data_IF_124886808685
#
_entry.id   IF_124886808685
#
_cell.length_a   1.000
_cell.length_b   1.000
_cell.length_c   1.000
_cell.angle_alpha   90.00
_cell.angle_beta   90.00
_cell.angle_gamma   90.00
#
_symmetry.space_group_name_H-M   'P 1'
#
loop_
_entity.id
_entity.type
_entity.pdbx_description
1 polymer ?
#
# COMPACT_ATOMS: atom_id res chain seq x y z
N UNK A 1 -33.35 23.33 29.32
CA UNK A 1 -32.14 22.90 29.46
C UNK A 1 -31.17 23.93 29.62
N UNK A 2 -30.29 24.59 31.28
CA UNK A 2 -29.49 25.85 30.18
C UNK A 2 -28.61 25.83 29.76
N UNK A 3 -28.11 26.72 28.95
CA UNK A 3 -27.25 27.04 28.52
C UNK A 3 -25.44 26.37 28.94
N UNK A 4 -25.29 25.89 30.08
CA UNK A 4 -24.36 25.64 30.67
C UNK A 4 -24.62 24.07 30.84
N UNK A 5 -25.61 23.22 30.81
CA UNK A 5 -26.07 21.96 30.31
C UNK A 5 -25.48 21.73 28.37
N UNK A 6 -26.39 22.46 28.02
CA UNK A 6 -25.84 22.38 26.13
C UNK A 6 -23.99 22.42 26.21
N UNK A 7 -23.48 23.22 27.05
CA UNK A 7 -21.89 23.48 26.75
C UNK A 7 -21.28 22.21 27.65
N UNK A 8 -21.99 21.18 28.39
CA UNK A 8 -21.27 20.56 29.17
C UNK A 8 -21.41 18.82 28.05
N UNK A 9 -22.60 19.14 27.23
CA UNK A 9 -23.11 17.94 26.21
C UNK A 9 -21.57 18.10 25.14
N UNK A 10 -21.50 19.17 24.80
CA UNK A 10 -20.70 19.63 23.66
C UNK A 10 -18.78 19.39 24.17
N UNK A 11 -18.67 19.36 25.29
CA UNK A 11 -17.17 19.10 26.15
C UNK A 11 -17.25 17.33 26.15
N UNK A 12 -18.40 16.67 26.05
CA UNK A 12 -18.49 15.14 25.75
C UNK A 12 -18.00 14.20 25.13
N UNK A 13 -18.22 14.90 23.47
CA UNK A 13 -18.00 14.41 22.58
C UNK A 13 -16.32 13.19 22.81
N UNK A 14 -17.04 12.20 23.06
CA UNK A 14 -15.88 11.37 23.10
C UNK A 14 -14.73 11.49 21.42
N UNK A 15 -13.73 11.59 21.40
CA UNK A 15 -13.08 11.86 20.30
C UNK A 15 -13.33 10.65 19.17
N UNK A 16 -13.27 10.98 18.09
CA UNK A 16 -13.24 9.76 17.33
C UNK A 16 -11.96 8.57 17.20
N UNK A 17 -12.40 7.46 17.47
CA UNK A 17 -11.44 6.38 17.95
C UNK A 17 -10.36 5.52 17.01
N UNK A 18 -9.37 5.79 16.26
CA UNK A 18 -8.79 5.48 14.74
C UNK A 18 -7.61 4.31 15.43
N UNK A 19 -8.04 3.26 14.37
CA UNK A 19 -7.21 2.05 14.79
C UNK A 19 -6.63 2.08 13.80
N UNK A 20 -4.66 2.02 14.09
CA UNK A 20 -3.26 2.39 13.35
C UNK A 20 -3.23 1.29 13.16
N UNK A 21 -3.37 0.03 12.43
CA UNK A 21 -2.89 -1.38 12.00
C UNK A 21 -1.24 -1.64 11.38
N UNK A 22 -0.49 -1.95 12.42
CA UNK A 22 1.40 -1.85 11.73
C UNK A 22 1.60 -3.72 11.65
N UNK A 23 2.79 -3.80 11.42
CA UNK A 23 3.54 -4.88 11.15
C UNK A 23 2.76 -5.67 9.89
N UNK A 24 2.57 -7.12 10.34
CA UNK A 24 1.46 -7.83 9.36
C UNK A 24 2.91 -8.94 8.31
N UNK A 25 2.34 -9.84 7.68
CA UNK A 25 3.18 -11.12 7.48
C UNK A 25 4.16 -10.77 6.42
N UNK A 26 4.16 -9.45 5.51
CA UNK A 26 4.45 -9.28 4.24
C UNK A 26 6.26 -9.67 4.52
N UNK A 27 6.88 -8.96 3.47
CA UNK A 27 8.74 -9.29 3.81
C UNK A 27 8.95 -7.61 3.85
N UNK A 28 7.76 -6.34 3.62
CA UNK A 28 7.57 -5.17 4.15
C UNK A 28 7.23 -5.08 5.73
N UNK A 29 7.24 -5.69 6.24
CA UNK A 29 7.15 -5.88 7.92
C UNK A 29 7.60 -4.10 8.78
N UNK A 30 9.08 -4.21 8.53
CA UNK A 30 9.87 -3.21 9.33
C UNK A 30 9.34 -2.04 8.95
N UNK A 31 9.46 -1.84 7.32
CA UNK A 31 8.52 -0.55 6.73
C UNK A 31 7.41 -0.01 7.28
N UNK A 32 6.20 -1.08 7.62
CA UNK A 32 5.41 -0.82 8.23
C UNK A 32 5.50 -0.40 9.71
N UNK A 33 6.73 -1.13 10.36
CA UNK A 33 6.45 -0.44 11.65
C UNK A 33 7.29 1.11 11.57
N UNK A 34 8.19 1.24 10.63
CA UNK A 34 8.31 2.98 10.40
C UNK A 34 7.70 3.93 10.44
N UNK A 35 6.70 3.23 9.23
CA UNK A 35 5.54 4.02 8.81
C UNK A 35 4.69 4.29 10.15
N UNK A 36 4.20 3.06 10.91
CA UNK A 36 3.62 3.61 11.58
C UNK A 36 3.70 4.83 12.77
N UNK A 37 4.61 3.91 13.39
CA UNK A 37 5.80 4.68 14.61
C UNK A 37 5.39 6.63 14.46
N UNK A 38 6.06 6.87 12.65
CA UNK A 38 5.66 8.48 12.27
C UNK A 38 4.42 8.52 12.25
N UNK A 39 3.50 7.46 11.72
CA UNK A 39 2.01 8.41 11.53
C UNK A 39 1.57 8.61 13.32
N UNK A 40 1.68 7.81 14.16
CA UNK A 40 1.16 7.61 15.51
C UNK A 40 1.98 8.64 16.20
N UNK A 41 3.10 9.50 16.00
CA UNK A 41 3.49 11.01 16.54
C UNK A 41 3.02 11.80 16.14
N UNK A 42 2.39 11.58 14.29
CA UNK A 42 1.81 13.31 13.99
C UNK A 42 0.41 12.98 13.61
N UNK A 43 -0.23 12.20 14.74
CA UNK A 43 -1.86 12.29 14.21
C UNK A 43 -1.95 13.05 15.59
N UNK A 44 -3.01 14.03 15.02
CA UNK A 44 -3.37 15.12 16.48
C UNK A 44 -4.64 14.57 17.22
N UNK A 45 -3.51 14.32 18.82
CA UNK A 45 -4.20 13.78 19.58
C UNK A 45 -4.90 14.36 20.51
N UNK A 46 -5.60 15.87 20.02
CA UNK A 46 -6.55 16.71 20.44
C UNK A 46 -7.67 16.27 19.78
N UNK A 47 -8.07 15.50 18.57
CA UNK A 47 -8.88 15.34 18.02
C UNK A 47 -8.77 14.00 17.73
N UNK A 48 -8.50 12.96 17.99
CA UNK A 48 -8.56 11.12 17.81
C UNK A 48 -7.96 10.90 19.10
N UNK A 49 -8.62 9.60 18.94
CA UNK A 49 -8.12 9.04 20.33
C UNK A 49 -7.68 7.49 19.47
N UNK A 50 -6.05 7.25 19.73
CA UNK A 50 -5.24 6.13 18.99
C UNK A 50 -5.52 4.95 19.59
N UNK A 51 -5.74 3.76 18.66
CA UNK A 51 -5.96 2.43 18.84
C UNK A 51 -4.98 1.76 18.25
N UNK A 52 -3.39 1.89 18.92
CA UNK A 52 -2.66 0.64 17.97
C UNK A 52 -3.36 -0.55 18.48
N UNK A 53 -3.10 -1.35 16.83
CA UNK A 53 -3.02 -2.86 16.53
C UNK A 53 -1.75 -3.43 16.01
N UNK A 54 -1.20 -3.94 16.51
CA UNK A 54 0.21 -4.63 15.48
C UNK A 54 -0.07 -6.05 15.76
N UNK A 55 0.37 -6.72 14.75
CA UNK A 55 0.20 -7.91 13.44
C UNK A 55 1.48 -8.52 13.71
N UNK A 56 2.05 -9.29 14.36
CA UNK A 56 3.23 -10.12 13.92
C UNK A 56 3.26 -10.56 12.91
N UNK A 57 4.98 -10.84 12.45
CA UNK A 57 5.55 -11.59 11.84
C UNK A 57 4.97 -12.77 11.19
N UNK A 58 4.27 -13.36 12.47
CA UNK A 58 3.47 -14.81 12.36
C UNK A 58 1.55 -14.74 12.08
N UNK A 59 1.54 -13.44 12.04
CA UNK A 59 -0.08 -12.69 11.96
C UNK A 59 -1.14 -13.18 12.86
N UNK A 60 0.16 -13.09 14.35
CA UNK A 60 -1.12 -12.66 15.71
C UNK A 60 -1.19 -11.07 15.80
N UNK A 61 -2.28 -10.98 15.87
CA UNK A 61 -2.65 -9.84 16.32
C UNK A 61 -2.86 -9.29 17.77
N UNK A 62 -2.66 -7.82 18.28
CA UNK A 62 -2.37 -7.85 19.42
C UNK A 62 -3.26 -6.40 19.90
N UNK A 63 -3.36 -5.38 20.55
CA UNK A 63 -3.80 -4.41 21.04
C UNK A 63 -2.37 -4.35 21.85
N UNK A 64 -1.44 -3.11 21.15
CA UNK A 64 -0.47 -2.27 21.76
C UNK A 64 -0.80 -1.30 22.81
N UNK A 65 -0.51 -0.91 23.87
CA UNK A 65 -0.33 0.28 24.77
C UNK A 65 1.13 1.18 24.94
N UNK A 66 1.83 0.78 24.36
CA UNK A 66 3.28 1.65 24.91
C UNK A 66 3.39 2.53 23.65
N UNK A 67 4.67 2.82 23.41
CA UNK A 67 5.38 3.77 22.76
C UNK A 67 5.51 4.00 21.77
N UNK A 68 5.29 4.46 20.89
CA UNK A 68 6.18 4.46 19.57
C UNK A 68 7.50 3.96 18.66
N UNK A 69 7.90 4.50 20.00
CA UNK A 69 9.41 4.09 19.82
C UNK A 69 10.05 2.44 19.97
N UNK A 70 8.90 2.29 20.36
CA UNK A 70 8.82 0.42 20.89
C UNK A 70 8.19 -0.41 19.28
N UNK A 71 7.52 0.60 18.23
CA UNK A 71 6.99 -0.10 17.24
C UNK A 71 8.49 0.18 16.55
N UNK A 72 8.89 1.46 16.56
CA UNK A 72 10.17 1.41 15.70
C UNK A 72 11.62 0.58 15.47
N UNK A 73 11.14 -0.05 16.61
CA UNK A 73 12.64 -0.50 17.21
C UNK A 73 12.17 -2.21 16.82
N UNK A 74 11.12 -2.53 16.54
CA UNK A 74 10.58 -3.95 16.15
C UNK A 74 10.46 -4.36 17.88
N UNK A 75 10.45 -3.88 19.07
CA UNK A 75 10.28 -4.21 20.16
C UNK A 75 9.19 -4.18 20.83
N UNK A 76 8.16 -3.87 20.06
CA UNK A 76 6.74 -3.48 20.52
C UNK A 76 6.11 -4.78 21.05
N UNK A 77 6.43 -6.41 20.68
CA UNK A 77 5.80 -7.66 21.19
C UNK A 77 6.13 -7.53 22.12
N UNK A 78 7.21 -7.63 22.79
CA UNK A 78 7.68 -7.89 23.95
C UNK A 78 7.60 -6.99 25.36
N UNK A 79 6.11 -5.84 24.64
CA UNK A 79 5.87 -4.96 25.70
C UNK A 79 4.93 -5.43 26.78
N UNK A 80 5.25 -5.10 28.03
CA UNK A 80 4.17 -5.91 29.02
C UNK A 80 2.69 -5.55 28.84
N UNK A 81 2.11 -4.56 27.97
CA UNK A 81 1.01 -4.53 28.13
C UNK A 81 0.17 -4.77 27.10
N UNK A 82 0.22 -5.76 25.95
CA UNK A 82 0.40 -6.35 24.83
C UNK A 82 -0.36 -7.63 24.47
N UNK A 83 -1.83 -7.35 25.13
CA UNK A 83 -2.68 -8.57 24.87
C UNK A 83 -2.96 -8.93 23.38
N UNK A 84 -3.43 -10.22 23.06
CA UNK A 84 -3.85 -10.47 21.35
C UNK A 84 -5.58 -10.03 21.63
N UNK A 85 -5.19 -9.80 20.63
CA UNK A 85 -6.74 -8.97 20.34
C UNK A 85 -7.14 -9.52 18.65
N UNK A 86 -8.23 -8.73 17.78
CA UNK A 86 -8.67 -9.00 16.96
C UNK A 86 -9.29 -8.31 16.06
N UNK A 87 -10.07 -7.54 15.54
CA UNK A 87 -10.64 -6.67 14.91
C UNK A 87 -12.20 -7.87 14.38
N UNK A 88 -13.29 -7.56 15.16
CA UNK A 88 -14.56 -8.59 14.86
C UNK A 88 -14.96 -8.04 13.51
N UNK A 89 -15.25 -9.40 12.69
CA UNK A 89 -16.23 -9.05 11.30
C UNK A 89 -17.27 -8.90 11.81
N UNK A 90 -17.78 -9.32 13.17
CA UNK A 90 -19.45 -8.34 13.50
C UNK A 90 -19.68 -7.51 13.11
N UNK A 91 -20.97 -6.64 12.97
CA UNK A 91 -21.17 -5.46 12.77
C UNK A 91 -21.83 -5.19 14.12
N UNK A 92 -22.00 -5.62 15.09
CA UNK A 92 -22.81 -5.64 16.46
C UNK A 92 -21.39 -5.33 17.44
N UNK A 93 -20.08 -5.70 17.14
CA UNK A 93 -19.24 -5.39 17.82
C UNK A 93 -18.09 -3.46 17.73
N UNK A 94 -18.56 -3.70 15.95
CA UNK A 94 -18.12 -2.79 15.02
C UNK A 94 -16.42 -2.01 15.92
N UNK A 95 -15.53 -3.36 16.03
CA UNK A 95 -14.51 -2.53 16.75
C UNK A 95 -13.73 -4.19 17.13
N UNK A 96 -12.63 -3.95 17.64
CA UNK A 96 -11.82 -4.54 18.50
C UNK A 96 -12.12 -5.49 19.32
N UNK A 97 -11.83 -7.04 19.66
CA UNK A 97 -11.99 -7.74 20.72
C UNK A 97 -10.39 -8.14 21.34
N UNK A 98 -10.43 -8.21 22.63
CA UNK A 98 -9.03 -8.08 23.45
C UNK A 98 -9.42 -9.20 24.26
N UNK A 99 -8.14 -9.73 24.26
CA UNK A 99 -8.27 -11.18 25.44
C UNK A 99 -7.72 -10.55 26.44
N UNK A 100 -8.23 -10.27 27.82
CA UNK A 100 -7.84 -10.28 29.06
C UNK A 100 -7.39 -11.61 30.17
N UNK A 101 -7.32 -11.13 31.22
CA UNK A 101 -7.27 -11.95 32.49
C UNK A 101 -8.53 -12.18 33.10
N UNK A 102 -9.48 -11.42 32.82
CA UNK A 102 -10.55 -11.18 33.33
C UNK A 102 -11.79 -11.57 32.44
N UNK A 103 -11.18 -11.85 31.12
CA UNK A 103 -12.22 -12.14 30.32
C UNK A 103 -11.80 -11.39 29.02
N UNK A 104 -12.90 -11.77 27.52
CA UNK A 104 -13.03 -10.40 26.33
C UNK A 104 -13.70 -9.00 26.81
N UNK A 105 -12.64 -8.12 26.38
CA UNK A 105 -13.20 -6.96 26.47
C UNK A 105 -13.26 -5.99 25.07
N UNK A 106 -14.72 -5.86 24.27
CA UNK A 106 -14.60 -4.91 23.50
C UNK A 106 -14.85 -3.74 23.32
N UNK A 107 -14.08 -2.92 22.31
CA UNK A 107 -14.13 -1.47 22.18
C UNK A 107 -14.72 -1.30 20.99
N UNK A 108 -15.36 -0.36 20.44
CA UNK A 108 -15.84 0.11 19.28
C UNK A 108 -14.51 0.89 18.64
N UNK A 109 -14.81 0.87 17.15
CA UNK A 109 -13.74 1.77 16.42
C UNK A 109 -14.37 2.46 15.60
N UNK A 110 -14.05 3.92 15.45
CA UNK A 110 -14.85 4.47 14.16
C UNK A 110 -14.67 4.85 12.96
N UNK A 111 -13.09 4.49 12.77
CA UNK A 111 -12.42 4.17 11.66
C UNK A 111 -11.00 3.47 11.76
N UNK A 112 -10.58 2.61 10.50
CA UNK A 112 -8.99 1.90 11.06
C UNK A 112 -8.09 2.86 9.83
N UNK A 113 -7.28 3.05 9.87
CA UNK A 113 -6.12 3.43 9.15
C UNK A 113 -4.78 2.44 8.96
N UNK A 114 -4.99 1.25 7.73
CA UNK A 114 -3.82 0.33 7.62
C UNK A 114 -2.39 1.21 7.00
N UNK A 115 -1.33 1.04 7.98
CA UNK A 115 -0.44 0.91 8.13
C UNK A 115 0.49 -0.04 7.81
N UNK A 116 -0.08 -1.02 7.01
CA UNK A 116 0.27 -2.36 6.29
C UNK A 116 1.32 -2.26 4.63
N UNK A 117 2.08 -2.57 4.64
CA UNK A 117 2.63 -2.64 3.07
C UNK A 117 2.60 -3.94 2.68
N UNK A 118 2.41 -4.39 1.32
CA UNK A 118 2.26 -5.51 0.60
C UNK A 118 1.23 -6.68 0.81
N UNK A 119 1.14 -7.36 1.14
CA UNK A 119 0.57 -8.59 0.94
C UNK A 119 -0.20 -8.73 2.32
N UNK A 120 -1.59 -8.76 2.38
CA UNK A 120 -2.66 -8.86 3.26
C UNK A 120 -3.03 -7.27 3.98
N UNK A 121 -2.18 -6.20 3.25
CA UNK A 121 -1.74 -4.51 3.93
C UNK A 121 -2.96 -3.71 2.81
N UNK A 122 -2.19 -4.19 1.42
CA UNK A 122 -2.64 -3.21 -0.07
C UNK A 122 -2.88 -4.41 -0.60
N UNK A 123 -3.52 -5.36 -0.68
CA UNK A 123 -3.84 -6.19 -1.57
C UNK A 123 -5.83 -6.54 -1.74
N UNK A 124 -6.38 -5.89 -0.68
CA UNK A 124 -7.54 -5.73 -0.35
C UNK A 124 -7.93 -6.61 0.75
N UNK A 125 -7.09 -7.37 1.01
CA UNK A 125 -7.51 -8.24 2.53
C UNK A 125 -8.19 -7.75 4.02
N UNK A 126 -6.96 -7.26 4.11
CA UNK A 126 -7.83 -6.33 5.31
C UNK A 126 -8.52 -5.23 5.32
N UNK A 127 -8.88 -4.65 4.10
CA UNK A 127 -10.01 -3.77 3.90
C UNK A 127 -11.07 -4.62 3.80
N UNK A 128 -10.98 -5.70 3.13
CA UNK A 128 -12.44 -6.65 3.27
C UNK A 128 -12.66 -6.80 4.33
N UNK A 129 -11.96 -7.34 5.50
CA UNK A 129 -12.62 -7.78 7.05
C UNK A 129 -12.94 -6.20 7.69
N UNK A 130 -12.23 -4.92 7.33
CA UNK A 130 -12.87 -3.84 7.88
C UNK A 130 -14.61 -3.64 7.63
N UNK A 131 -14.40 -4.04 6.04
CA UNK A 131 -15.90 -3.70 5.21
C UNK A 131 -16.71 -4.53 5.93
N UNK A 132 -16.75 -5.85 5.88
CA UNK A 132 -17.14 -6.92 6.98
C UNK A 132 -17.36 -6.54 8.06
N UNK A 133 -16.83 -5.60 8.85
CA UNK A 133 -17.31 -5.53 10.56
C UNK A 133 -18.19 -4.32 10.12
N UNK A 134 -18.21 -3.19 9.05
CA UNK A 134 -18.60 -1.91 8.96
C UNK A 134 -18.01 -0.33 9.18
N UNK A 135 -16.08 -1.30 9.62
CA UNK A 135 -15.51 -0.01 9.98
C UNK A 135 -14.78 0.86 8.66
N UNK A 136 -15.27 1.92 8.41
CA UNK A 136 -14.70 3.39 7.29
C UNK A 136 -12.94 2.87 7.53
N UNK A 137 -12.34 2.67 6.58
CA UNK A 137 -10.69 2.54 6.07
C UNK A 137 -10.36 3.36 5.77
N UNK A 138 -8.95 3.74 6.19
CA UNK A 138 -8.72 5.68 5.71
C UNK A 138 -8.27 5.26 4.81
N UNK A 139 -7.86 5.16 3.32
CA UNK A 139 -6.85 4.65 2.51
C UNK A 139 -8.06 4.51 1.23
N UNK A 140 -7.82 3.30 0.03
CA UNK A 140 -8.45 3.08 -0.80
C UNK A 140 -9.02 1.51 -0.16
N UNK A 141 -10.41 1.30 -0.66
CA UNK A 141 -11.78 0.11 -0.69
C UNK A 141 -10.55 -0.83 -1.14
N UNK A 142 -11.81 -2.05 -0.64
CA UNK A 142 -11.12 -4.03 -0.79
C UNK A 142 -10.83 -3.73 -2.64
N UNK A 143 -11.92 -3.51 -3.39
CA UNK A 143 -11.73 -3.54 -4.53
C UNK A 143 -11.00 -3.11 -5.48
N UNK A 144 -10.28 -1.40 -5.16
CA UNK A 144 -9.05 -0.60 -5.57
C UNK A 144 -8.16 -0.98 -5.20
N UNK A 145 -7.82 -1.77 -3.98
CA UNK A 145 -6.60 -2.19 -3.35
C UNK A 145 -6.29 -3.57 -3.95
N UNK A 146 -7.69 -4.65 -4.14
CA UNK A 146 -6.96 -5.69 -4.85
C UNK A 146 -6.76 -5.89 -6.64
N UNK A 147 -7.47 -4.41 -7.05
CA UNK A 147 -7.06 -4.38 -8.69
C UNK A 147 -5.61 -3.87 -8.85
N UNK A 148 -5.43 -2.70 -7.91
CA UNK A 148 -3.90 -1.79 -7.75
C UNK A 148 -2.69 -3.15 -7.73
N UNK A 149 -3.00 -4.17 -6.64
CA UNK A 149 -2.02 -4.73 -6.59
C UNK A 149 -1.47 -5.72 -7.76
N UNK A 150 -2.13 -6.33 -8.63
CA UNK A 150 -2.51 -7.08 -9.32
C UNK A 150 -1.94 -6.08 -10.76
N UNK A 151 -0.71 -5.83 -11.07
CA UNK A 151 0.37 -5.10 -12.29
C UNK A 151 -0.74 -5.59 -13.48
N UNK A 152 -1.14 -6.90 -14.06
CA UNK A 152 -2.14 -6.89 -14.97
C UNK A 152 -3.29 -6.66 -15.27
N UNK A 153 -3.65 -7.32 -14.42
CA UNK A 153 -5.30 -6.30 -14.13
C UNK A 153 -5.44 -5.13 -13.50
N UNK A 154 -4.26 -4.03 -13.23
CA UNK A 154 -4.79 -2.55 -13.18
C UNK A 154 -3.93 -2.31 -14.59
N UNK A 155 -2.92 -2.73 -15.41
CA UNK A 155 -2.41 -1.94 -16.96
C UNK A 155 -3.84 -2.13 -17.46
N UNK A 156 -4.41 -3.56 -17.89
CA UNK A 156 -5.25 -3.76 -18.62
C UNK A 156 -6.40 -2.91 -18.52
N UNK A 157 -6.86 -2.51 -17.25
CA UNK A 157 -8.71 -1.37 -16.51
C UNK A 157 -7.51 -0.15 -17.37
N UNK A 158 -6.67 1.04 -17.18
CA UNK A 158 -6.01 1.77 -17.15
C UNK A 158 -5.94 1.97 -19.00
N UNK A 159 -5.10 0.81 -19.39
CA UNK A 159 -5.17 0.75 -20.66
C UNK A 159 -6.52 1.05 -21.96
N UNK A 160 -7.45 0.61 -21.27
CA UNK A 160 -8.53 0.36 -21.59
C UNK A 160 -9.51 2.02 -22.11
N UNK A 161 -9.12 2.64 -20.80
CA UNK A 161 -9.64 4.27 -21.14
C UNK A 161 -8.41 4.81 -21.34
N UNK A 162 -7.63 4.34 -22.24
CA UNK A 162 -6.68 4.97 -23.53
C UNK A 162 -5.27 5.74 -22.71
N UNK A 163 -4.99 5.28 -21.62
CA UNK A 163 -3.32 5.50 -20.59
C UNK A 163 -2.63 4.57 -21.20
N UNK A 164 -1.16 4.92 -21.85
CA UNK A 164 -0.38 3.96 -22.21
C UNK A 164 -0.06 3.14 -21.05
N UNK A 165 0.82 2.31 -21.30
CA UNK A 165 1.24 0.74 -20.43
C UNK A 165 2.78 0.67 -20.90
N UNK A 166 3.68 0.28 -20.10
CA UNK A 166 4.78 -0.78 -20.89
C UNK A 166 4.23 -1.31 -21.47
N UNK A 167 5.02 -1.73 -22.62
CA UNK A 167 4.68 -3.03 -23.55
C UNK A 167 4.95 -4.13 -22.36
N UNK A 168 4.11 -4.97 -22.50
CA UNK A 168 4.61 -6.32 -21.59
C UNK A 168 3.79 -7.44 -21.93
N UNK A 169 4.03 -8.67 -21.68
CA UNK A 169 3.69 -9.82 -21.96
C UNK A 169 3.03 -10.58 -20.12
N UNK A 170 1.93 -11.24 -19.91
CA UNK A 170 2.16 -11.97 -18.61
C UNK A 170 2.08 -13.29 -19.04
N UNK A 171 3.03 -14.39 -17.66
CA UNK A 171 2.90 -15.92 -17.96
C UNK A 171 2.74 -16.00 -16.54
N UNK A 172 2.44 -17.72 -16.57
CA UNK A 172 1.33 -17.97 -15.37
C UNK A 172 2.47 -19.65 -14.96
N UNK A 173 2.75 -19.74 -13.96
CA UNK A 173 3.52 -20.95 -13.45
C UNK A 173 3.46 -21.83 -14.14
N UNK A 174 2.50 -22.78 -15.32
CA UNK A 174 2.24 -24.02 -15.86
C UNK A 174 2.78 -23.09 -17.19
N UNK A 175 2.74 -22.26 -17.63
CA UNK A 175 2.71 -22.24 -19.25
C UNK A 175 4.60 -22.85 -18.89
N UNK A 176 4.63 -23.23 -20.82
CA UNK A 176 5.88 -24.21 -21.24
C UNK A 176 7.18 -22.63 -21.72
N UNK A 177 8.47 -23.18 -21.01
CA UNK A 177 9.41 -22.09 -21.35
C UNK A 177 9.62 -21.81 -22.53
N UNK A 178 9.36 -22.45 -23.60
CA UNK A 178 9.67 -22.16 -25.18
C UNK A 178 8.77 -21.32 -25.46
N UNK A 179 7.48 -21.19 -24.91
CA UNK A 179 6.19 -20.77 -25.15
C UNK A 179 6.33 -19.02 -24.77
N UNK A 180 6.97 -19.25 -23.64
CA UNK A 180 7.31 -17.84 -22.21
C UNK A 180 8.35 -16.74 -23.33
N UNK A 181 9.41 -17.78 -23.98
CA UNK A 181 10.62 -16.93 -24.85
C UNK A 181 9.86 -16.63 -25.77
N UNK A 182 9.37 -17.55 -26.82
CA UNK A 182 8.52 -17.09 -27.62
C UNK A 182 7.81 -15.61 -28.10
N UNK A 183 6.86 -15.86 -26.56
CA UNK A 183 6.13 -14.50 -26.48
C UNK A 183 7.15 -13.49 -26.33
N UNK A 184 8.04 -13.69 -25.12
CA UNK A 184 9.05 -12.20 -24.91
C UNK A 184 9.97 -11.50 -25.75
N UNK A 185 9.98 -12.54 -27.25
CA UNK A 185 10.26 -12.24 -28.73
C UNK A 185 10.02 -10.70 -29.03
N UNK A 186 8.90 -10.50 -28.80
CA UNK A 186 8.27 -9.36 -29.47
C UNK A 186 8.41 -8.08 -28.32
N UNK A 187 9.12 -8.26 -26.75
CA UNK A 187 9.56 -7.20 -26.59
C UNK A 187 11.20 -6.85 -26.99
N UNK A 188 11.20 -5.76 -26.37
CA UNK A 188 12.82 -5.04 -26.83
C UNK A 188 13.01 -4.84 -25.19
N UNK A 189 14.97 -5.71 -25.73
CA UNK A 189 15.25 -5.73 -24.14
C UNK A 189 16.17 -4.14 -24.03
N UNK A 190 16.52 -4.12 -22.95
CA UNK A 190 16.04 -5.04 -21.34
C UNK A 190 14.72 -4.99 -21.43
N UNK A 191 14.26 -6.45 -20.27
CA UNK A 191 12.95 -6.59 -20.00
C UNK A 191 12.95 -6.70 -18.41
N UNK A 192 11.77 -6.12 -17.90
CA UNK A 192 12.08 -6.43 -16.19
C UNK A 192 10.46 -7.58 -15.91
N UNK A 193 11.25 -8.37 -15.65
CA UNK A 193 10.59 -9.60 -14.90
C UNK A 193 10.17 -9.30 -13.42
N UNK A 194 8.79 -9.64 -13.51
CA UNK A 194 8.29 -8.90 -11.83
C UNK A 194 7.12 -9.89 -12.08
N UNK A 195 6.72 -10.63 -10.29
CA UNK A 195 5.87 -10.94 -9.83
C UNK A 195 4.60 -10.22 -10.07
N UNK A 196 3.25 -10.45 -10.61
CA UNK A 196 2.35 -9.62 -10.74
C UNK A 196 2.01 -9.05 -9.55
N UNK A 197 1.76 -9.82 -8.35
CA UNK A 197 1.25 -9.15 -7.24
C UNK A 197 1.94 -9.30 -5.51
N UNK A 198 3.39 -8.55 -6.11
CA UNK A 198 4.08 -8.25 -5.39
C UNK A 198 4.62 -6.71 -5.18
N UNK A 199 4.76 -5.98 -4.10
CA UNK A 199 5.30 -4.83 -3.98
C UNK A 199 7.02 -4.15 -3.35
N UNK A 200 7.04 -3.22 -3.64
CA UNK A 200 8.60 -3.10 -3.20
C UNK A 200 9.68 -3.27 -3.82
N UNK A 201 9.78 -3.91 -4.73
CA UNK A 201 10.85 -4.83 -6.18
C UNK A 201 11.07 -5.68 -5.67
N UNK A 202 10.42 -6.69 -4.80
CA UNK A 202 10.44 -7.82 -4.62
C UNK A 202 10.40 -8.79 -5.44
N UNK A 203 11.47 -9.73 -5.76
CA UNK A 203 11.92 -10.87 -6.71
C UNK A 203 11.50 -9.96 -8.23
N UNK A 204 11.60 -8.67 -8.43
CA UNK A 204 12.41 -7.81 -9.94
C UNK A 204 13.46 -8.12 -10.37
N UNK A 205 13.47 -9.00 -11.59
CA UNK A 205 14.95 -8.97 -12.15
C UNK A 205 14.74 -8.29 -13.78
N UNK A 206 16.31 -7.44 -13.87
CA UNK A 206 16.41 -6.73 -14.88
C UNK A 206 17.08 -8.08 -15.79
N UNK A 207 16.72 -8.10 -17.00
CA UNK A 207 17.32 -9.24 -18.08
C UNK A 207 18.07 -8.47 -19.07
N UNK A 208 18.82 -8.40 -19.39
CA UNK A 208 19.57 -7.44 -20.67
C UNK A 208 19.60 -8.47 -21.92
N UNK A 209 19.60 -10.37 -22.22
CA UNK A 209 19.53 -10.45 -22.88
C UNK A 209 18.78 -12.05 -22.45
N UNK A 210 18.11 -12.30 -24.11
CA UNK A 210 17.38 -13.84 -23.59
C UNK A 210 18.17 -15.08 -22.83
N UNK A 211 19.40 -15.13 -22.64
CA UNK A 211 19.95 -16.17 -22.11
C UNK A 211 19.21 -16.29 -20.64
N UNK A 212 19.32 -15.45 -20.04
CA UNK A 212 18.56 -14.73 -18.74
C UNK A 212 17.17 -14.50 -18.15
N UNK A 213 16.52 -14.78 -19.46
CA UNK A 213 14.77 -15.35 -19.49
C UNK A 213 14.49 -15.91 -18.40
N UNK A 214 14.78 -16.96 -18.40
CA UNK A 214 14.57 -18.39 -17.76
C UNK A 214 14.64 -18.82 -16.43
N UNK A 215 15.92 -18.02 -16.05
CA UNK A 215 16.40 -17.84 -14.21
C UNK A 215 15.51 -16.58 -13.91
N UNK A 216 15.37 -15.81 -14.68
CA UNK A 216 14.18 -14.44 -13.88
C UNK A 216 13.13 -15.05 -14.02
N UNK A 217 12.09 -15.65 -15.02
CA UNK A 217 11.17 -16.21 -14.87
C UNK A 217 11.05 -16.86 -13.58
N UNK A 218 11.97 -18.30 -13.21
CA UNK A 218 11.62 -19.04 -12.36
C UNK A 218 11.83 -18.34 -11.38
N UNK A 219 12.66 -17.49 -10.78
CA UNK A 219 12.99 -16.70 -9.83
C UNK A 219 11.40 -15.87 -9.15
N UNK A 220 10.78 -14.90 -10.25
CA UNK A 220 9.91 -14.34 -9.91
C UNK A 220 8.56 -15.40 -9.78
N UNK A 221 8.54 -16.47 -10.22
CA UNK A 221 7.57 -17.30 -9.90
C UNK A 221 7.66 -18.09 -8.33
N UNK A 222 8.74 -18.20 -8.10
CA UNK A 222 8.83 -17.90 -6.28
C UNK A 222 8.26 -17.38 -5.05
N UNK A 223 7.57 -16.11 -6.42
CA UNK A 223 6.54 -15.36 -5.12
C UNK A 223 5.57 -14.91 -6.03
N UNK A 224 5.18 -15.46 -6.71
CA UNK A 224 3.82 -15.23 -7.39
C UNK A 224 3.30 -16.21 -8.36
N UNK A 225 2.34 -17.10 -8.52
CA UNK A 225 2.02 -17.69 -9.51
C UNK A 225 1.66 -17.01 -10.78
N UNK A 226 1.52 -15.74 -11.31
CA UNK A 226 1.51 -14.49 -12.35
C UNK A 226 2.61 -13.89 -12.24
N UNK A 227 3.68 -13.80 -13.32
CA UNK A 227 4.67 -12.92 -13.46
C UNK A 227 4.45 -12.03 -14.57
N UNK A 228 4.72 -11.10 -14.56
CA UNK A 228 4.46 -9.68 -15.59
C UNK A 228 6.25 -9.66 -16.44
N UNK A 229 6.41 -9.73 -17.67
CA UNK A 229 7.59 -9.39 -18.19
C UNK A 229 7.19 -7.87 -19.11
N UNK A 230 7.94 -7.28 -19.03
CA UNK A 230 7.78 -5.88 -19.27
C UNK A 230 9.33 -5.52 -19.94
N UNK A 231 9.26 -4.23 -21.07
CA UNK A 231 10.15 -3.71 -21.49
C UNK A 231 10.83 -2.85 -20.45
N UNK A 232 11.65 -2.55 -20.70
CA UNK A 232 12.12 -1.45 -19.49
C UNK A 232 11.98 0.13 -20.71
N UNK A 233 11.16 0.55 -19.43
CA UNK A 233 11.18 2.24 -20.10
C UNK A 233 12.34 3.28 -19.75
N UNK A 234 12.97 3.89 -20.92
CA UNK A 234 14.16 4.98 -20.89
C UNK A 234 13.20 6.21 -20.69
N UNK A 235 13.14 6.24 -19.52
CA UNK A 235 12.60 8.03 -19.19
C UNK A 235 12.52 8.29 -17.66
N UNK A 236 12.05 9.69 -17.14
CA UNK A 236 11.83 9.94 -15.99
C UNK A 236 11.01 9.52 -15.28
N UNK A 237 11.00 9.02 -13.89
CA UNK A 237 10.10 8.54 -13.47
C UNK A 237 9.41 9.27 -12.58
N UNK A 238 7.83 9.73 -12.78
CA UNK A 238 7.33 10.80 -11.38
C UNK A 238 6.32 10.02 -10.76
N UNK A 239 6.10 10.76 -9.96
CA UNK A 239 5.10 10.21 -9.29
C UNK A 239 3.73 11.38 -8.92
N UNK A 240 2.77 11.43 -8.44
CA UNK A 240 1.80 11.96 -8.44
C UNK A 240 0.35 11.51 -7.76
N UNK A 241 0.53 12.34 -6.12
CA UNK A 241 -0.76 11.80 -5.02
C UNK A 241 -1.96 12.03 -5.47
N UNK A 242 -3.07 11.43 -5.43
CA UNK A 242 -4.46 11.54 -5.48
C UNK A 242 -4.60 11.55 -3.93
N UNK A 243 -5.82 12.20 -3.79
CA UNK A 243 -6.34 12.25 -2.61
C UNK A 243 -8.33 12.53 -2.73
N UNK A 244 -9.25 12.04 -2.35
CA UNK A 244 -10.33 12.41 -2.34
C UNK A 244 -11.56 11.02 -2.45
N UNK A 245 -12.66 10.92 -2.79
CA UNK A 245 -13.35 10.38 -3.75
C UNK A 245 -13.86 9.96 -5.53
N UNK A 246 -14.12 9.00 -5.37
CA UNK A 246 -13.72 8.96 -7.22
C UNK A 246 -14.46 9.77 -7.96
N UNK A 247 -15.09 10.66 -7.10
CA UNK A 247 -16.33 12.12 -8.61
C UNK A 247 -14.90 13.01 -8.34
N UNK A 248 -14.36 13.57 -7.99
CA UNK A 248 -13.36 14.59 -7.75
C UNK A 248 -12.52 14.57 -6.81
N UNK A 249 -11.48 14.08 -6.97
CA UNK A 249 -10.24 14.00 -6.83
C UNK A 249 -9.61 14.59 -6.69
N UNK A 250 -8.60 15.24 -6.00
CA UNK A 250 -7.77 16.10 -6.03
C UNK A 250 -6.11 16.01 -6.24
N UNK A 251 -5.26 16.46 -6.61
CA UNK A 251 -3.65 16.12 -6.97
C UNK A 251 -2.54 16.75 -6.10
N UNK A 252 -2.19 16.60 -5.49
CA UNK A 252 -0.81 16.84 -5.13
C UNK A 252 0.29 17.83 -6.29
N UNK A 253 1.67 17.93 -6.32
CA UNK A 253 2.02 18.42 -6.75
C UNK A 253 3.15 17.28 -7.20
N UNK A 254 3.76 17.11 -8.29
CA UNK A 254 4.21 16.13 -9.29
C UNK A 254 5.59 15.86 -8.48
N UNK A 255 6.39 14.54 -8.44
CA UNK A 255 7.04 14.65 -7.92
C UNK A 255 8.12 13.95 -8.70
N UNK A 256 9.39 13.84 -9.14
CA UNK A 256 10.61 13.33 -9.29
C UNK A 256 11.27 12.34 -8.67
N UNK A 257 11.46 11.31 -9.32
CA UNK A 257 12.41 10.17 -8.97
C UNK A 257 13.76 10.22 -9.77
N UNK A 258 14.71 10.46 -8.79
CA UNK A 258 16.30 10.90 -9.08
C UNK A 258 16.96 9.40 -8.81
N UNK A 259 17.01 8.73 -9.80
CA UNK A 259 17.49 7.04 -9.67
C UNK A 259 19.03 7.37 -9.90
N UNK A 260 20.15 6.25 -8.75
CA UNK A 260 21.70 6.65 -8.58
C UNK A 260 21.92 5.96 -9.38
N UNK A 261 21.02 4.31 -9.86
CA UNK A 261 21.43 3.53 -10.66
C UNK A 261 20.59 2.73 -11.85
N UNK A 262 19.61 3.93 -12.31
CA UNK A 262 18.66 4.27 -13.32
C UNK A 262 17.71 2.45 -12.79
N UNK A 263 17.91 1.96 -11.84
CA UNK A 263 16.20 1.23 -11.70
C UNK A 263 16.59 1.16 -9.81
N UNK A 264 14.95 1.54 -9.40
CA UNK A 264 14.87 1.62 -8.12
C UNK A 264 14.06 0.54 -7.32
N UNK A 265 15.43 -0.70 -7.10
CA UNK A 265 15.20 -1.55 -6.23
C UNK A 265 15.06 -1.24 -4.84
N UNK A 266 14.74 -2.73 -3.81
CA UNK A 266 14.84 -2.40 -3.05
C UNK A 266 15.50 -1.76 -1.74
N UNK A 267 17.16 -2.12 -2.41
CA UNK A 267 17.79 -1.72 -1.26
C UNK A 267 18.08 -0.14 -1.62
N UNK A 268 17.24 0.30 -2.82
CA UNK A 268 17.62 2.22 -3.49
C UNK A 268 16.28 2.84 -2.46
N UNK A 269 15.13 1.79 -2.29
CA UNK A 269 14.01 2.82 -1.56
C UNK A 269 13.93 2.37 0.09
N UNK A 270 14.90 1.42 0.46
CA UNK A 270 14.59 1.50 1.98
C UNK A 270 16.22 1.54 2.81
N UNK A 271 17.21 1.51 1.76
CA UNK A 271 18.79 0.85 2.24
C UNK A 271 19.48 2.64 2.37
N UNK A 272 20.71 1.97 2.27
CA UNK A 272 22.08 3.44 2.61
C UNK A 272 22.03 4.34 1.51
N UNK A 273 21.06 3.82 0.12
CA UNK A 273 21.60 4.66 -0.82
C UNK A 273 20.03 4.88 -1.43
N UNK A 274 19.32 6.08 -0.74
CA UNK A 274 18.38 6.21 -1.33
C UNK A 274 18.08 6.96 -2.67
N UNK A 275 17.21 6.91 -3.70
CA UNK A 275 16.82 7.62 -4.21
C UNK A 275 16.10 9.26 -3.80
N UNK A 276 16.44 9.69 -4.89
CA UNK A 276 16.02 11.45 -4.51
C UNK A 276 14.66 11.58 -4.64
N UNK A 277 13.84 12.23 -4.04
CA UNK A 277 12.51 12.44 -4.58
C UNK A 277 12.74 13.85 -4.45
N UNK A 278 12.65 14.85 -5.43
CA UNK A 278 12.34 16.66 -6.00
C UNK A 278 10.80 16.16 -6.03
N UNK A 279 10.42 17.60 -5.35
CA UNK A 279 9.49 18.08 -5.09
C UNK A 279 9.12 19.65 -5.29
N UNK A 280 8.76 20.35 -6.14
CA UNK A 280 7.95 19.78 -7.73
C UNK A 280 8.89 19.08 -8.61
N UNK A 281 8.64 18.51 -9.35
CA UNK A 281 9.56 17.78 -10.65
C UNK A 281 10.16 19.23 -11.91
N UNK A 282 11.01 18.71 -12.24
CA UNK A 282 11.54 19.80 -13.02
C UNK A 282 10.86 19.44 -14.60
N UNK A 283 9.61 19.52 -14.77
CA UNK A 283 8.85 19.67 -16.05
C UNK A 283 8.29 20.81 -16.20
N UNK A 284 7.75 20.99 -17.16
CA UNK A 284 6.93 22.50 -17.65
C UNK A 284 5.36 22.33 -16.55
N UNK A 285 4.71 23.74 -16.87
CA UNK A 285 3.58 23.33 -16.31
C UNK A 285 2.83 22.48 -16.94
N UNK A 286 2.40 22.59 -18.28
CA UNK A 286 2.06 21.92 -19.55
C UNK A 286 1.98 20.67 -19.41
N UNK A 287 2.79 19.61 -19.01
CA UNK A 287 3.35 18.76 -18.47
C UNK A 287 2.88 18.18 -17.14
N UNK A 288 3.12 18.60 -16.08
CA UNK A 288 2.29 18.91 -14.87
C UNK A 288 0.67 18.59 -15.22
N UNK A 289 0.76 19.68 -15.50
CA UNK A 289 -1.19 19.48 -16.07
C UNK A 289 -1.77 17.98 -16.21
N UNK A 290 -0.82 17.60 -16.99
CA UNK A 290 -1.29 16.70 -18.04
C UNK A 290 -0.98 15.35 -17.27
N UNK A 291 -0.25 15.14 -16.24
CA UNK A 291 0.14 14.30 -15.26
C UNK A 291 -0.87 13.94 -14.51
N UNK A 292 -1.22 14.60 -14.20
CA UNK A 292 -2.53 15.41 -12.99
C UNK A 292 -3.62 14.96 -13.63
N UNK A 293 -4.04 15.17 -14.57
CA UNK A 293 -5.21 14.26 -15.47
C UNK A 293 -5.20 13.40 -15.77
N UNK A 294 -4.19 13.06 -16.48
CA UNK A 294 -3.39 10.82 -16.03
C UNK A 294 -4.00 10.67 -15.01
N UNK A 295 -3.11 10.95 -14.05
CA UNK A 295 -3.50 10.66 -12.39
C UNK A 295 -4.65 10.71 -11.98
N UNK A 296 -5.78 11.47 -11.58
CA UNK A 296 -7.07 11.48 -12.09
C UNK A 296 -7.85 10.24 -12.63
N UNK A 297 -7.49 10.69 -13.75
CA UNK A 297 -8.31 9.45 -14.85
C UNK A 297 -7.84 7.88 -14.40
N UNK A 298 -6.24 7.53 -13.85
CA UNK A 298 -6.61 6.58 -13.34
C UNK A 298 -6.67 6.06 -12.19
N UNK A 299 -6.74 6.95 -11.05
CA UNK A 299 -7.29 7.09 -9.71
C UNK A 299 -9.09 6.38 -9.97
N UNK A 300 -9.61 7.17 -11.04
CA UNK A 300 -11.08 6.72 -11.26
C UNK A 300 -10.94 5.45 -11.63
N UNK A 301 -10.64 5.03 -12.66
CA UNK A 301 -10.21 3.91 -13.34
C UNK A 301 -10.26 2.88 -12.46
N UNK A 302 -9.39 2.60 -11.58
CA UNK A 302 -9.19 1.73 -10.59
C UNK A 302 -9.92 1.99 -9.40
N UNK A 303 -11.36 2.53 -9.66
CA UNK A 303 -12.20 2.74 -8.31
C UNK A 303 -11.09 3.01 -7.16
N UNK A 304 -10.18 4.00 -6.94
CA UNK A 304 -9.35 4.11 -6.14
C UNK A 304 -10.47 5.13 -5.26
N UNK A 305 -10.27 5.17 -3.62
CA UNK A 305 -10.66 5.82 -2.96
C UNK A 305 -9.74 6.86 -1.49
N UNK A 306 -9.94 7.61 -0.58
CA UNK A 306 -9.07 8.17 -0.03
C UNK A 306 -7.77 8.87 -0.36
N UNK A 307 -6.54 8.20 -0.14
CA UNK A 307 -5.52 8.56 -1.14
C UNK A 307 -4.64 7.36 -2.26
N UNK A 308 -3.75 7.68 -3.23
CA UNK A 308 -3.13 6.76 -3.76
C UNK A 308 -1.92 7.89 -4.35
N UNK A 309 -0.64 7.29 -4.46
CA UNK A 309 0.39 7.68 -5.45
C UNK A 309 0.30 6.85 -6.93
N UNK A 310 0.29 7.93 -8.20
CA UNK A 310 0.06 7.35 -9.21
C UNK A 310 1.80 7.56 -9.64
N UNK A 311 2.40 6.38 -10.35
CA UNK A 311 3.96 6.65 -10.79
C UNK A 311 3.91 6.66 -12.16
N UNK A 312 4.51 6.99 -13.26
CA UNK A 312 4.42 7.35 -14.60
C UNK A 312 5.65 7.55 -14.68
N UNK A 313 6.38 7.10 -15.91
CA UNK A 313 7.03 7.53 -16.63
C UNK A 313 6.85 8.32 -17.63
N UNK A 314 8.12 9.15 -17.88
CA UNK A 314 7.53 10.62 -19.47
C UNK A 314 8.99 9.93 -20.02
#
# INVERSE_FOLDING_TARGET
TSRRQRQMCIRDRNKPKIAVLFGGCSEEYDISLQSAASVIRNIDGNKYDIINIGISRHGVWHRYYGPADLIESGAWESYYKCPVAFISPSRDVHGIVEFTSMGTCCERIDAAFPVLHGRNGEDGTVQGLLEMAGIPVIGCGMLSSAICMDKDVAHSLVKSVGVSTTPSIVVRKNDDMHDIVLKASKLIYPLFVKPARSGSSIGICKVERETGLASAVSSAFEHDTKVVIEQAVNGVEVGCAVLGGCSEPITGAVDEIDLISGFLDYEEKYGARTATIRVPARISESLEERIKQTAKLIYRTLECSGFARVDMFL
#
